data_IF_793131961284
#
_entry.id   IF_793131961284
#
_cell.length_a   1.000
_cell.length_b   1.000
_cell.length_c   1.000
_cell.angle_alpha   90.00
_cell.angle_beta   90.00
_cell.angle_gamma   90.00
#
_symmetry.space_group_name_H-M   'P 1'
#
loop_
_entity.id
_entity.type
_entity.pdbx_description
1 polymer ?
#
# COMPACT_ATOMS: atom_id res chain seq x y z
N UNK A 1 -0.71 5.29 -19.60
CA UNK A 1 -0.28 4.99 -17.84
C UNK A 1 1.36 5.97 -18.46
N UNK A 2 1.72 6.62 -17.10
CA UNK A 2 3.42 7.10 -18.02
C UNK A 2 4.94 5.99 -17.45
N UNK A 3 5.24 5.86 -18.66
CA UNK A 3 6.32 5.10 -18.62
C UNK A 3 7.62 5.34 -17.69
N UNK A 4 7.51 6.14 -16.90
CA UNK A 4 8.52 7.50 -16.31
C UNK A 4 7.91 7.07 -14.83
N UNK A 5 9.56 6.78 -14.37
CA UNK A 5 9.67 6.46 -12.74
C UNK A 5 9.36 7.59 -11.91
N UNK A 6 8.73 7.99 -11.08
CA UNK A 6 8.63 8.41 -10.55
C UNK A 6 9.56 9.13 -9.22
N UNK A 7 9.76 10.15 -8.87
CA UNK A 7 10.96 10.32 -7.94
C UNK A 7 11.41 9.61 -6.48
N UNK A 8 12.44 9.47 -6.29
CA UNK A 8 12.70 8.46 -4.82
C UNK A 8 11.71 9.49 -4.41
N UNK A 9 10.92 8.35 -3.29
CA UNK A 9 9.42 8.87 -2.10
C UNK A 9 10.11 9.70 -0.97
N UNK A 10 11.54 9.78 -0.49
CA UNK A 10 11.88 9.97 0.47
C UNK A 10 12.79 11.56 0.22
N UNK A 11 13.49 11.36 -0.95
CA UNK A 11 14.56 12.69 -1.32
C UNK A 11 14.43 13.37 -2.58
N UNK A 12 13.03 13.02 -3.11
CA UNK A 12 12.62 13.74 -4.81
C UNK A 12 13.78 13.76 -5.41
N UNK A 13 14.60 12.54 -5.42
CA UNK A 13 15.77 11.85 -6.32
C UNK A 13 15.71 11.65 -7.53
N UNK A 14 16.42 11.53 -8.61
CA UNK A 14 16.09 10.43 -9.99
C UNK A 14 16.00 8.97 -9.48
N UNK A 15 15.05 8.34 -9.83
CA UNK A 15 14.82 6.49 -9.63
C UNK A 15 15.42 6.17 -10.86
N UNK A 16 16.15 4.93 -10.78
CA UNK A 16 16.92 4.35 -11.92
C UNK A 16 16.46 2.78 -12.08
N UNK A 17 15.97 2.13 -12.89
CA UNK A 17 16.13 0.55 -13.39
C UNK A 17 17.53 0.50 -12.60
N UNK A 18 18.09 -0.31 -12.03
CA UNK A 18 19.50 -0.59 -11.04
C UNK A 18 20.04 -1.41 -12.13
N UNK A 19 19.18 -2.63 -11.33
CA UNK A 19 19.81 -3.73 -12.51
C UNK A 19 18.70 -4.92 -12.33
N UNK A 20 18.71 -5.85 -13.53
CA UNK A 20 17.80 -6.88 -14.04
C UNK A 20 19.14 -8.28 -14.64
N UNK A 21 18.75 -9.17 -13.55
CA UNK A 21 19.21 -10.40 -13.79
C UNK A 21 18.56 -12.16 -14.16
N UNK A 22 18.73 -12.85 -14.16
CA UNK A 22 18.57 -13.98 -14.04
C UNK A 22 18.39 -14.79 -12.72
N UNK A 23 17.28 -15.04 -12.66
CA UNK A 23 17.30 -15.46 -10.57
C UNK A 23 16.76 -16.97 -10.47
N UNK A 24 16.25 -17.61 -11.18
CA UNK A 24 15.55 -18.77 -10.88
C UNK A 24 15.14 -19.54 -12.13
N UNK A 25 15.55 -20.78 -12.98
CA UNK A 25 14.97 -21.82 -14.22
C UNK A 25 13.94 -22.62 -13.18
N UNK A 26 12.74 -22.45 -13.63
CA UNK A 26 11.77 -23.46 -13.50
C UNK A 26 11.80 -24.45 -14.83
N UNK A 27 11.49 -25.61 -13.98
CA UNK A 27 11.28 -26.55 -15.26
C UNK A 27 9.82 -26.67 -15.95
N UNK A 28 9.57 -26.58 -16.93
CA UNK A 28 8.48 -26.19 -17.74
C UNK A 28 7.68 -24.72 -17.77
N UNK A 29 8.40 -23.73 -16.67
CA UNK A 29 8.04 -22.03 -17.08
C UNK A 29 9.06 -21.48 -17.44
N UNK A 30 10.87 -21.75 -18.10
CA UNK A 30 11.74 -21.06 -18.67
C UNK A 30 12.51 -20.22 -17.40
N UNK A 31 13.18 -19.15 -17.58
CA UNK A 31 14.05 -18.20 -16.68
C UNK A 31 12.90 -17.40 -16.20
N UNK A 32 13.30 -17.08 -14.65
CA UNK A 32 12.62 -16.13 -14.01
C UNK A 32 13.67 -15.08 -13.90
N UNK A 33 13.41 -13.77 -14.05
CA UNK A 33 14.68 -12.65 -13.53
C UNK A 33 14.20 -11.97 -12.27
N UNK A 34 15.17 -10.94 -11.58
CA UNK A 34 15.10 -10.41 -10.74
C UNK A 34 15.58 -8.97 -11.13
N UNK A 35 14.10 -7.96 -10.53
CA UNK A 35 14.81 -6.84 -11.15
C UNK A 35 14.81 -5.95 -9.89
N UNK A 36 15.48 -4.69 -10.31
CA UNK A 36 16.04 -3.27 -8.74
C UNK A 36 15.65 -2.66 -9.46
N UNK A 37 14.71 -1.57 -8.67
CA UNK A 37 14.79 -0.09 -9.15
C UNK A 37 15.12 0.74 -7.76
N UNK A 38 16.09 2.16 -7.91
CA UNK A 38 16.41 2.56 -6.70
C UNK A 38 16.96 4.06 -7.19
N UNK A 39 16.97 4.83 -5.93
CA UNK A 39 17.44 5.87 -5.85
C UNK A 39 19.09 6.21 -5.78
N UNK A 40 19.78 7.02 -6.97
CA UNK A 40 21.15 7.03 -6.40
C UNK A 40 21.55 7.68 -5.35
N UNK A 41 20.43 9.08 -4.62
CA UNK A 41 21.14 9.98 -3.77
C UNK A 41 21.01 9.15 -1.75
N UNK A 42 20.11 8.36 -1.79
CA UNK A 42 19.57 8.04 -0.46
C UNK A 42 19.60 6.24 -0.44
N UNK A 43 19.90 5.62 -1.40
CA UNK A 43 19.94 4.28 -1.44
C UNK A 43 18.56 3.32 -1.33
N UNK A 44 17.57 4.05 -1.21
CA UNK A 44 15.95 3.90 -1.03
C UNK A 44 16.40 2.31 -2.86
N UNK A 45 15.61 1.55 -2.38
CA UNK A 45 15.41 0.41 -3.50
C UNK A 45 13.84 -0.41 -3.53
N UNK A 46 13.64 -0.72 -4.60
CA UNK A 46 12.59 -2.40 -4.12
C UNK A 46 13.15 -3.33 -5.32
N UNK A 47 13.02 -4.30 -4.64
CA UNK A 47 13.30 -5.66 -5.39
C UNK A 47 12.55 -6.42 -5.67
N UNK A 48 12.76 -7.00 -6.64
CA UNK A 48 11.51 -7.76 -7.38
C UNK A 48 12.07 -9.39 -7.59
N UNK A 49 11.86 -10.57 -7.38
CA UNK A 49 12.34 -11.75 -7.03
C UNK A 49 11.26 -12.74 -7.38
N UNK A 50 9.88 -12.56 -8.04
CA UNK A 50 9.20 -13.54 -7.96
C UNK A 50 9.15 -14.55 -9.57
N UNK A 51 8.53 -16.23 -9.20
CA UNK A 51 8.92 -17.37 -9.75
C UNK A 51 7.89 -16.97 -10.69
N UNK A 52 8.87 -17.54 -12.00
CA UNK A 52 8.07 -17.42 -13.77
C UNK A 52 8.05 -16.07 -14.39
N UNK A 53 8.15 -14.74 -13.40
CA UNK A 53 8.54 -13.81 -14.87
C UNK A 53 9.77 -13.67 -14.91
N UNK A 54 8.86 -13.59 -16.82
CA UNK A 54 9.64 -13.03 -17.82
C UNK A 54 10.37 -11.99 -17.29
N UNK A 55 11.52 -11.10 -18.27
CA UNK A 55 12.38 -10.46 -18.08
C UNK A 55 11.79 -8.87 -18.05
N UNK A 56 10.86 -8.72 -18.72
CA UNK A 56 9.63 -7.51 -18.98
C UNK A 56 8.28 -7.59 -17.71
N UNK A 57 7.99 -8.98 -17.44
CA UNK A 57 7.02 -9.12 -16.76
C UNK A 57 7.90 -8.28 -15.16
N UNK A 58 9.00 -8.83 -15.10
CA UNK A 58 9.76 -8.53 -13.76
C UNK A 58 9.91 -6.87 -13.89
N UNK A 59 10.33 -6.25 -14.52
CA UNK A 59 10.37 -5.10 -14.92
C UNK A 59 8.91 -4.13 -14.55
N UNK A 60 8.06 -4.45 -15.26
CA UNK A 60 6.38 -3.84 -14.80
C UNK A 60 6.00 -3.93 -13.72
N UNK A 61 6.42 -5.14 -13.22
CA UNK A 61 6.32 -5.29 -11.64
C UNK A 61 6.87 -4.31 -10.71
N UNK A 62 8.48 -4.31 -10.80
CA UNK A 62 8.86 -3.52 -10.28
C UNK A 62 8.89 -1.98 -10.27
N UNK A 63 8.22 -1.51 -11.47
CA UNK A 63 8.29 0.04 -11.57
C UNK A 63 6.35 0.08 -10.82
N UNK A 64 5.96 -0.71 -11.26
CA UNK A 64 4.52 -0.79 -10.27
C UNK A 64 4.61 -0.22 -9.09
N UNK A 65 5.44 -1.03 -8.21
CA UNK A 65 6.14 -1.35 -6.78
C UNK A 65 6.47 0.35 -6.76
N UNK A 66 7.77 0.23 -7.27
CA UNK A 66 8.82 2.13 -7.00
C UNK A 66 7.77 2.69 -7.48
N UNK A 67 6.61 3.38 -8.41
CA UNK A 67 5.84 4.07 -8.32
C UNK A 67 4.41 4.32 -7.33
N UNK A 68 4.11 3.11 -6.79
CA UNK A 68 3.23 2.86 -5.46
C UNK A 68 3.39 4.02 -4.47
N UNK A 69 2.41 5.18 -4.57
CA UNK A 69 2.72 6.31 -3.55
C UNK A 69 1.51 5.65 -2.85
N UNK A 70 1.48 5.68 -1.38
CA UNK A 70 0.26 6.00 -0.40
C UNK A 70 -0.29 7.10 -0.75
N UNK A 71 -0.86 7.41 -0.60
CA UNK A 71 -1.13 8.86 -0.63
C UNK A 71 -1.19 10.34 0.22
N UNK A 72 0.11 9.96 1.39
CA UNK A 72 0.61 10.59 2.21
C UNK A 72 0.03 10.56 3.29
N UNK A 73 -0.19 10.39 4.34
CA UNK A 73 -0.46 11.06 6.22
C UNK A 73 -0.62 12.61 5.97
N UNK A 74 -2.13 12.77 6.29
CA UNK A 74 -3.13 14.25 5.81
C UNK A 74 -2.82 14.53 7.59
N UNK A 75 -2.25 15.60 7.90
CA UNK A 75 -2.70 16.61 9.58
C UNK A 75 -3.94 16.87 9.56
N UNK A 76 -4.81 16.23 10.79
CA UNK A 76 -5.79 16.43 10.56
C UNK A 76 -6.11 18.23 10.45
N UNK A 77 -5.37 19.01 10.90
CA UNK A 77 -5.51 20.30 10.84
C UNK A 77 -5.38 20.79 9.65
N UNK A 78 -4.60 20.17 8.38
CA UNK A 78 -5.15 20.57 6.95
C UNK A 78 -6.47 20.10 6.38
N UNK A 79 -6.74 19.44 6.67
CA UNK A 79 -8.24 18.76 6.45
C UNK A 79 -8.55 17.71 6.86
N UNK A 80 -9.98 16.98 7.47
CA UNK A 80 -10.74 15.97 7.76
C UNK A 80 -10.71 14.70 6.37
N UNK A 81 -11.32 13.61 6.80
CA UNK A 81 -11.45 12.82 5.43
C UNK A 81 -13.11 13.52 5.47
N UNK A 82 -13.44 12.60 4.69
CA UNK A 82 -14.99 12.34 4.28
C UNK A 82 -16.14 12.14 5.52
N UNK A 83 -16.74 12.88 5.57
CA UNK A 83 -17.76 11.57 7.05
C UNK A 83 -18.08 9.92 6.28
N UNK A 84 -17.90 9.61 7.56
CA UNK A 84 -18.29 8.15 7.23
C UNK A 84 -17.89 6.99 6.06
N UNK A 85 -16.20 7.61 5.56
CA UNK A 85 -15.18 7.23 4.48
C UNK A 85 -14.46 6.57 5.58
N UNK A 86 -13.75 5.21 5.32
CA UNK A 86 -13.09 4.45 5.76
C UNK A 86 -11.50 4.81 5.78
N UNK A 87 -10.84 5.29 6.39
CA UNK A 87 -9.23 5.62 6.67
C UNK A 87 -8.45 4.67 7.29
N UNK A 88 -7.01 5.35 7.30
CA UNK A 88 -6.28 4.79 8.07
C UNK A 88 -6.14 6.23 9.39
N UNK A 89 -5.65 6.36 10.24
CA UNK A 89 -5.60 7.03 11.47
C UNK A 89 -3.74 6.71 12.20
N UNK A 90 -3.84 7.88 13.27
CA UNK A 90 -2.30 7.53 13.81
C UNK A 90 -2.94 8.58 14.62
N UNK A 91 -3.47 7.34 16.26
CA UNK A 91 -3.43 8.17 17.37
C UNK A 91 -2.45 8.26 18.00
N UNK A 92 -1.84 9.64 18.64
CA UNK A 92 -0.60 9.71 18.96
C UNK A 92 -0.64 9.01 20.34
N UNK A 93 -1.33 8.20 20.90
CA UNK A 93 -1.03 7.13 21.92
C UNK A 93 -1.08 5.50 21.42
N UNK A 94 -1.26 5.55 19.79
CA UNK A 94 -1.38 4.18 19.90
C UNK A 94 -0.57 3.88 18.30
N UNK A 95 -0.83 2.28 17.53
CA UNK A 95 -0.13 2.20 16.72
C UNK A 95 -1.54 2.92 15.16
N UNK A 96 -1.08 2.28 14.12
CA UNK A 96 -2.22 2.75 12.79
C UNK A 96 -3.54 2.03 13.35
N UNK A 97 -4.46 2.72 12.80
CA UNK A 97 -6.02 1.84 13.02
C UNK A 97 -6.71 2.58 11.55
N UNK A 98 -7.55 1.29 11.26
CA UNK A 98 -8.29 1.64 10.66
C UNK A 98 -9.76 2.16 11.66
N UNK A 99 -10.16 3.49 10.60
CA UNK A 99 -11.17 4.56 11.15
C UNK A 99 -12.51 5.13 10.69
N UNK A 100 -13.39 5.78 10.81
CA UNK A 100 -14.39 6.95 10.06
C UNK A 100 -14.35 8.04 10.81
N UNK A 101 -14.61 9.27 10.51
CA UNK A 101 -14.92 10.43 10.53
C UNK A 101 -16.82 9.97 10.79
N UNK A 102 -16.94 10.09 12.26
CA UNK A 102 -18.37 9.74 12.40
C UNK A 102 -19.07 11.03 13.52
N UNK A 103 -19.74 12.20 12.83
CA UNK A 103 -19.92 13.35 13.96
C UNK A 103 -19.22 13.59 14.73
N UNK A 104 -18.04 14.05 13.52
CA UNK A 104 -16.76 15.03 13.72
C UNK A 104 -15.38 14.04 14.84
N UNK A 105 -15.79 12.86 14.98
CA UNK A 105 -14.52 12.11 15.92
C UNK A 105 -14.25 10.60 15.02
N UNK A 106 -13.51 10.10 15.08
CA UNK A 106 -12.41 9.26 14.92
C UNK A 106 -13.03 8.37 15.94
N UNK A 107 -13.91 6.85 14.57
CA UNK A 107 -14.58 6.25 15.23
C UNK A 107 -13.80 4.64 14.43
N UNK A 108 -13.37 3.95 15.34
CA UNK A 108 -12.89 1.93 14.89
C UNK A 108 -13.76 1.23 15.05
N UNK A 109 -14.75 0.17 13.68
CA UNK A 109 -15.51 -0.92 14.23
C UNK A 109 -14.64 -2.00 15.07
N UNK A 110 -15.36 -2.03 16.41
CA UNK A 110 -14.67 -2.88 17.63
C UNK A 110 -15.92 -3.67 18.10
N UNK A 111 -15.26 -4.90 18.31
CA UNK A 111 -16.31 -6.04 18.91
C UNK A 111 -14.97 -6.51 19.61
N UNK A 112 -15.69 -7.49 21.23
CA UNK A 112 -15.08 -8.55 21.61
C UNK A 112 -15.98 -9.85 22.16
N UNK A 113 -15.59 -10.27 23.34
CA UNK A 113 -16.84 -11.41 23.51
C UNK A 113 -17.46 -10.98 24.11
N UNK A 114 -17.60 -9.97 24.96
CA UNK A 114 -18.71 -8.95 25.58
C UNK A 114 -19.79 -7.95 25.34
N UNK A 115 -19.17 -7.20 24.34
CA UNK A 115 -19.84 -6.36 23.57
C UNK A 115 -20.22 -6.64 22.10
N UNK A 116 -21.51 -6.05 21.70
CA UNK A 116 -22.18 -6.35 20.47
C UNK A 116 -21.00 -5.30 19.75
N UNK A 117 -21.21 -5.61 18.39
CA UNK A 117 -20.18 -4.91 17.53
C UNK A 117 -21.00 -3.58 17.32
N UNK A 118 -19.65 -2.33 17.50
CA UNK A 118 -19.75 -0.57 17.75
C UNK A 118 -18.85 -0.16 17.15
N UNK A 119 -19.13 1.30 17.01
CA UNK A 119 -18.22 2.23 16.22
C UNK A 119 -18.06 3.19 18.31
N UNK A 120 -16.66 2.41 17.83
CA UNK A 120 -16.25 2.99 19.21
C UNK A 120 -14.88 4.45 19.17
N UNK A 121 -15.18 5.60 19.54
CA UNK A 121 -14.20 6.42 19.47
C UNK A 121 -12.50 5.79 19.56
N UNK A 122 -12.08 5.83 18.61
CA UNK A 122 -10.70 5.83 19.00
C UNK A 122 -9.84 6.19 19.85
N UNK A 123 -9.21 5.70 20.72
CA UNK A 123 -8.51 6.93 22.00
C UNK A 123 -7.27 7.25 21.30
N UNK A 124 -7.01 8.50 22.18
CA UNK A 124 -6.31 9.41 21.71
C UNK A 124 -6.36 10.45 21.13
N UNK A 125 -5.14 11.22 20.80
CA UNK A 125 -5.31 12.26 19.84
C UNK A 125 -5.23 11.83 17.97
N UNK A 126 -5.90 11.75 17.56
CA UNK A 126 -5.74 11.25 16.21
C UNK A 126 -4.84 12.89 15.64
N UNK A 127 -3.44 12.77 15.15
CA UNK A 127 -2.97 13.90 14.72
C UNK A 127 -2.91 13.81 13.10
N UNK A 128 -2.86 12.34 12.27
CA UNK A 128 -2.82 12.10 11.12
C UNK A 128 -3.92 11.26 10.77
N UNK A 129 -4.21 11.50 9.42
CA UNK A 129 -4.73 10.08 8.36
C UNK A 129 -4.56 10.00 6.97
N UNK A 130 -4.93 8.69 6.65
CA UNK A 130 -4.68 8.73 5.27
C UNK A 130 -5.65 7.56 4.51
N UNK A 131 -6.35 7.90 3.21
CA UNK A 131 -7.12 6.94 2.95
C UNK A 131 -7.01 5.92 2.70
N UNK A 132 -7.17 4.83 2.88
CA UNK A 132 -7.15 3.24 2.40
C UNK A 132 -6.72 3.64 0.76
N UNK A 133 -5.50 2.52 0.04
CA UNK A 133 -5.26 2.35 -1.02
C UNK A 133 -6.41 2.02 -1.75
N UNK A 134 -6.31 1.96 -3.15
CA UNK A 134 -6.99 1.80 -3.97
C UNK A 134 -7.13 0.01 -3.98
N UNK A 135 -8.41 -0.53 -3.87
CA UNK A 135 -8.50 -1.50 -3.72
C UNK A 135 -7.56 -2.45 -5.05
N UNK A 136 -6.47 -3.57 -4.67
CA UNK A 136 -6.12 -3.96 -5.94
C UNK A 136 -6.96 -4.70 -6.94
N UNK A 137 -6.77 -4.29 -8.26
CA UNK A 137 -7.30 -5.51 -9.21
C UNK A 137 -7.72 -6.45 -8.93
N UNK A 138 -8.84 -7.38 -8.69
CA UNK A 138 -8.96 -8.48 -8.74
C UNK A 138 -8.36 -9.23 -9.96
N UNK A 139 -7.52 -10.45 -9.33
CA UNK A 139 -7.31 -11.54 -10.31
C UNK A 139 -8.01 -12.08 -10.83
N UNK A 140 -8.64 -11.96 -12.27
CA UNK A 140 -9.05 -12.53 -13.40
C UNK A 140 -9.22 -14.51 -12.71
N UNK A 141 -10.17 -14.73 -12.24
CA UNK A 141 -10.28 -16.19 -12.46
C UNK A 141 -9.83 -17.21 -10.73
N UNK A 142 -10.08 -16.19 -9.31
CA UNK A 142 -10.10 -16.56 -8.01
C UNK A 142 -11.88 -16.03 -7.50
N UNK A 143 -12.61 -16.52 -8.00
CA UNK A 143 -13.64 -16.45 -7.43
C UNK A 143 -13.58 -16.97 -6.01
N UNK A 144 -13.48 -15.67 -4.91
CA UNK A 144 -14.75 -16.24 -3.75
C UNK A 144 -15.57 -15.91 -3.96
N UNK A 145 -16.66 -16.61 -3.64
CA UNK A 145 -18.18 -16.00 -3.31
C UNK A 145 -18.12 -16.16 -1.83
N UNK A 146 -18.14 -14.83 -1.94
CA UNK A 146 -18.34 -13.97 -0.30
C UNK A 146 -19.93 -14.51 -0.29
N UNK A 147 -20.49 -15.12 0.06
CA UNK A 147 -21.38 -15.57 0.84
C UNK A 147 -21.78 -15.73 2.30
N UNK A 148 -20.96 -14.30 2.77
CA UNK A 148 -21.25 -14.38 4.12
C UNK A 148 -22.88 -14.29 4.74
N UNK A 149 -23.03 -15.84 5.04
CA UNK A 149 -24.62 -16.00 6.08
C UNK A 149 -24.45 -15.66 7.58
#
# INVERSE_FOLDING_TARGET
MSDKLLPCPFCGGEAKRKLIKPYRKIKGRGQSYLAIIGCKTVGCTVEVSQAAFSREEAWEYAEKLWNRRAAGWIPVKERLPEENVDCFVYPASEEIAIARLIKGKFCSWWFDAFDSPDWIKVDGIVTHWMPLPKLPELCEGGGIDVTIR
#
